data_IF_941275900507
#
_entry.id   IF_941275900507
#
_cell.length_a   1.000
_cell.length_b   1.000
_cell.length_c   1.000
_cell.angle_alpha   90.00
_cell.angle_beta   90.00
_cell.angle_gamma   90.00
#
_symmetry.space_group_name_H-M   'P 1'
#
loop_
_entity.id
_entity.type
_entity.pdbx_description
1 polymer ?
#
# COMPACT_ATOMS: atom_id res chain seq x y z
N UNK A 1 7.90 -3.62 -38.26
CA UNK A 1 7.02 -2.22 -38.09
C UNK A 1 8.20 -1.73 -37.64
N UNK A 2 8.53 -0.34 -38.33
CA UNK A 2 9.73 0.44 -37.71
C UNK A 2 9.28 1.46 -37.30
N UNK A 3 9.80 1.57 -36.02
CA UNK A 3 9.27 3.11 -35.26
C UNK A 3 9.94 4.06 -36.09
N UNK A 4 8.90 5.37 -36.46
CA UNK A 4 9.76 6.51 -37.42
C UNK A 4 10.47 7.59 -36.20
N UNK A 5 12.05 7.71 -36.37
CA UNK A 5 12.73 8.39 -36.07
C UNK A 5 12.45 10.14 -35.41
N UNK A 6 12.01 10.91 -34.04
CA UNK A 6 11.19 12.04 -33.94
C UNK A 6 12.70 12.79 -33.86
N UNK A 7 13.89 12.74 -33.78
CA UNK A 7 14.80 13.36 -33.45
C UNK A 7 14.99 13.66 -32.25
N UNK A 8 14.30 12.47 -31.16
CA UNK A 8 14.01 13.32 -29.58
C UNK A 8 15.74 12.93 -28.99
N UNK A 9 16.04 14.25 -28.02
CA UNK A 9 17.46 13.72 -27.14
C UNK A 9 16.94 12.29 -26.88
N UNK A 10 17.60 11.84 -26.05
CA UNK A 10 17.46 10.58 -24.83
C UNK A 10 17.35 10.99 -24.02
N UNK A 11 17.27 11.96 -23.38
CA UNK A 11 16.44 12.78 -22.16
C UNK A 11 15.79 13.67 -22.25
N UNK A 12 14.54 14.46 -21.64
CA UNK A 12 14.49 15.70 -21.78
C UNK A 12 14.02 16.37 -20.80
N UNK A 13 14.88 17.53 -20.19
CA UNK A 13 14.77 18.57 -18.97
C UNK A 13 13.23 18.57 -18.67
N UNK A 14 12.62 18.69 -17.74
CA UNK A 14 10.87 18.55 -17.65
C UNK A 14 10.98 19.90 -15.90
N UNK A 15 10.11 20.59 -15.97
CA UNK A 15 9.32 21.14 -14.56
C UNK A 15 7.91 19.88 -14.50
N UNK A 16 8.28 18.80 -13.30
CA UNK A 16 6.89 18.34 -12.61
C UNK A 16 6.02 19.20 -12.51
N UNK A 17 4.69 19.69 -13.22
CA UNK A 17 3.29 21.04 -12.50
C UNK A 17 2.57 20.14 -11.95
N UNK A 18 2.82 18.38 -12.00
CA UNK A 18 1.29 17.60 -10.95
C UNK A 18 1.98 16.51 -11.27
N UNK A 19 1.50 15.97 -9.57
CA UNK A 19 1.53 14.52 -9.50
C UNK A 19 0.34 14.06 -9.04
N UNK A 20 -0.53 12.95 -9.92
CA UNK A 20 -1.94 12.55 -9.09
C UNK A 20 -1.46 11.23 -9.16
N UNK A 21 -1.75 10.75 -8.01
CA UNK A 21 -1.97 9.53 -7.29
C UNK A 21 -3.13 8.73 -7.49
N UNK A 22 -2.92 7.59 -8.55
CA UNK A 22 -4.51 7.13 -8.72
C UNK A 22 -4.61 5.44 -8.52
N UNK A 23 -5.32 4.67 -8.59
CA UNK A 23 -5.70 3.10 -8.71
C UNK A 23 -6.39 2.55 -9.63
N UNK A 24 -6.73 1.58 -10.08
CA UNK A 24 -7.42 1.12 -11.32
C UNK A 24 -8.42 0.43 -10.84
N UNK A 25 -9.48 0.88 -10.83
CA UNK A 25 -10.41 0.41 -10.62
C UNK A 25 -11.10 -1.48 -10.39
N UNK A 26 -10.56 -2.01 -11.10
CA UNK A 26 -10.51 -3.40 -11.33
C UNK A 26 -9.56 -4.04 -10.65
N UNK A 27 -8.27 -3.97 -11.07
CA UNK A 27 -6.88 -5.21 -10.66
C UNK A 27 -6.10 -4.31 -9.36
N UNK A 28 -6.66 -3.17 -8.49
CA UNK A 28 -5.84 -2.37 -7.75
C UNK A 28 -4.44 -2.34 -7.85
N UNK A 29 -4.11 -1.95 -9.17
CA UNK A 29 -2.73 -1.51 -10.07
C UNK A 29 -2.75 -0.01 -9.65
N UNK A 30 -1.31 -0.19 -8.74
CA UNK A 30 -1.66 1.75 -8.53
C UNK A 30 -0.37 2.60 -9.81
N UNK A 31 -0.91 3.45 -10.03
CA UNK A 31 -0.17 4.65 -11.10
C UNK A 31 -0.11 6.05 -10.61
N UNK A 32 0.77 6.75 -11.08
CA UNK A 32 1.15 8.03 -10.95
C UNK A 32 0.94 8.58 -12.50
N UNK A 33 0.16 10.01 -12.42
CA UNK A 33 0.33 10.43 -14.02
C UNK A 33 0.94 11.74 -13.18
N UNK A 34 2.02 11.82 -13.82
CA UNK A 34 2.80 12.56 -13.76
C UNK A 34 2.64 13.62 -15.47
N UNK A 35 2.59 14.99 -14.65
CA UNK A 35 2.24 16.26 -15.61
C UNK A 35 3.73 16.94 -15.95
N UNK A 36 4.21 16.68 -17.18
CA UNK A 36 5.77 17.45 -17.10
C UNK A 36 5.54 18.77 -18.22
N UNK A 37 6.51 20.12 -18.11
CA UNK A 37 6.79 21.26 -18.76
C UNK A 37 8.26 20.54 -19.61
N UNK A 38 8.36 20.86 -20.55
CA UNK A 38 10.15 20.33 -21.44
C UNK A 38 10.80 21.79 -20.97
N UNK A 39 12.16 22.08 -20.34
CA UNK A 39 12.55 23.14 -20.00
C UNK A 39 13.50 23.50 -21.38
N UNK A 40 13.87 24.43 -21.47
CA UNK A 40 15.40 24.99 -22.41
C UNK A 40 16.39 25.06 -21.42
N UNK A 41 17.21 24.43 -21.50
CA UNK A 41 18.52 24.15 -20.86
C UNK A 41 19.22 25.51 -20.28
N UNK A 42 18.91 26.70 -20.61
CA UNK A 42 19.52 27.80 -20.03
C UNK A 42 18.44 28.41 -18.69
N UNK A 43 16.79 27.80 -18.56
CA UNK A 43 16.03 28.23 -17.38
C UNK A 43 16.41 28.01 -16.37
N UNK A 44 17.67 26.71 -16.21
CA UNK A 44 17.44 26.21 -14.62
C UNK A 44 18.02 27.17 -13.85
N UNK A 45 17.71 28.16 -13.15
CA UNK A 45 17.67 28.81 -11.87
C UNK A 45 16.23 29.18 -10.46
N UNK A 46 15.84 27.69 -10.99
CA UNK A 46 14.90 27.33 -9.53
C UNK A 46 15.22 27.10 -8.36
N UNK A 47 15.09 27.38 -7.62
CA UNK A 47 15.23 27.45 -5.87
C UNK A 47 15.25 26.24 -5.78
N UNK A 48 16.26 25.30 -4.86
CA UNK A 48 15.68 24.04 -4.04
C UNK A 48 14.50 24.65 -3.43
N UNK A 49 13.20 24.44 -3.40
CA UNK A 49 12.07 24.31 -2.79
C UNK A 49 12.35 22.75 -2.10
N UNK A 50 12.85 23.17 -0.73
CA UNK A 50 12.41 21.48 -0.17
C UNK A 50 11.59 21.14 0.05
N UNK A 51 11.05 20.45 -0.80
CA UNK A 51 10.16 19.21 -0.58
C UNK A 51 9.67 19.47 1.01
N UNK A 52 7.93 20.03 0.91
CA UNK A 52 7.68 20.57 2.47
C UNK A 52 7.54 19.02 3.23
N UNK A 53 8.26 19.21 4.43
CA UNK A 53 8.72 18.76 5.67
C UNK A 53 7.64 17.85 6.00
N UNK A 54 6.51 17.22 5.42
CA UNK A 54 5.41 16.33 6.06
C UNK A 54 5.77 15.17 6.64
N UNK A 55 6.55 15.42 7.74
CA UNK A 55 7.35 14.11 8.27
C UNK A 55 5.84 13.34 8.58
N UNK A 56 6.53 12.44 8.19
CA UNK A 56 5.22 10.73 8.11
C UNK A 56 4.61 10.50 9.21
N UNK A 57 3.49 10.57 9.84
CA UNK A 57 3.25 10.10 10.93
C UNK A 57 3.74 8.53 11.22
N UNK A 58 4.20 7.78 12.55
CA UNK A 58 4.47 6.37 12.25
C UNK A 58 3.80 5.66 11.67
N UNK A 59 3.73 4.80 11.02
CA UNK A 59 3.03 3.99 9.88
C UNK A 59 3.26 2.37 9.97
N UNK A 60 2.61 1.84 10.98
CA UNK A 60 3.24 0.23 11.04
C UNK A 60 2.26 -0.35 9.54
N UNK A 61 3.30 -1.17 9.36
CA UNK A 61 2.98 -2.00 7.73
C UNK A 61 3.34 -3.41 8.03
N UNK A 62 2.63 -4.12 7.34
CA UNK A 62 3.79 -5.43 7.13
C UNK A 62 3.07 -5.82 5.56
N UNK A 63 3.80 -6.90 4.86
CA UNK A 63 3.47 -7.32 3.60
C UNK A 63 4.19 -8.72 3.67
N UNK A 64 3.16 -9.72 3.46
CA UNK A 64 2.58 -11.27 3.05
C UNK A 64 2.28 -11.75 2.15
N UNK A 65 3.09 -12.90 1.89
CA UNK A 65 2.66 -13.29 0.64
C UNK A 65 1.89 -14.68 1.31
N UNK A 66 0.69 -14.47 0.19
CA UNK A 66 -0.45 -15.66 0.47
C UNK A 66 0.10 -17.37 -0.33
N UNK A 67 -0.52 -17.99 0.60
CA UNK A 67 -0.44 -19.41 0.24
C UNK A 67 -1.16 -19.95 -0.54
N UNK A 68 -1.16 -21.17 -1.19
CA UNK A 68 -2.57 -21.45 -1.73
C UNK A 68 -3.42 -22.18 -0.77
N UNK A 69 -3.36 -22.58 0.47
CA UNK A 69 -4.38 -23.17 0.81
C UNK A 69 -5.12 -21.89 1.72
N UNK A 70 -4.71 -20.32 2.06
CA UNK A 70 -5.21 -19.47 2.23
C UNK A 70 -6.17 -18.74 1.06
N UNK A 71 -5.83 -19.17 0.16
CA UNK A 71 -6.48 -18.48 -0.89
C UNK A 71 -7.78 -19.45 -1.57
N UNK A 72 -8.14 -20.66 -0.98
CA UNK A 72 -8.87 -21.59 -0.94
C UNK A 72 -9.90 -21.26 -0.37
N UNK A 73 -11.56 -21.47 -0.86
CA UNK A 73 -12.83 -21.11 -0.23
C UNK A 73 -13.09 -22.09 1.32
N UNK A 74 -12.58 -22.62 1.83
CA UNK A 74 -12.39 -23.49 2.79
C UNK A 74 -11.13 -23.21 3.68
N UNK A 75 -10.19 -22.16 2.99
CA UNK A 75 -9.01 -22.08 3.66
C UNK A 75 -9.72 -21.29 5.30
N UNK A 76 -9.32 -22.00 6.84
CA UNK A 76 -9.86 -21.49 7.74
C UNK A 76 -9.33 -20.37 8.20
N UNK A 77 -8.51 -19.37 7.90
CA UNK A 77 -8.55 -18.12 8.22
C UNK A 77 -6.79 -17.62 7.08
N UNK A 78 -6.81 -16.94 7.74
CA UNK A 78 -5.21 -15.83 7.08
C UNK A 78 -4.33 -15.56 8.60
N UNK A 79 -3.17 -16.69 8.53
CA UNK A 79 -2.38 -16.48 9.56
C UNK A 79 -1.46 -14.72 9.72
N UNK A 80 -1.51 -13.93 10.63
CA UNK A 80 -0.38 -13.02 10.81
C UNK A 80 0.84 -13.18 11.49
N UNK A 81 1.91 -13.14 11.26
CA UNK A 81 2.58 -13.48 12.12
C UNK A 81 3.13 -12.52 13.13
N UNK A 82 3.45 -13.16 14.68
CA UNK A 82 3.15 -12.52 15.64
C UNK A 82 4.09 -11.06 15.88
N UNK A 83 4.93 -11.35 15.12
CA UNK A 83 5.66 -9.72 14.93
C UNK A 83 5.40 -8.72 14.59
N UNK A 84 3.98 -8.75 13.34
CA UNK A 84 3.13 -7.52 12.71
C UNK A 84 2.09 -7.78 13.80
N UNK A 85 1.48 -8.67 14.23
CA UNK A 85 -0.05 -8.34 14.46
C UNK A 85 0.49 -7.73 16.18
N UNK A 86 1.56 -8.03 17.31
CA UNK A 86 1.81 -7.07 18.14
C UNK A 86 1.52 -5.60 17.68
N UNK A 87 2.60 -5.24 16.79
CA UNK A 87 3.28 -3.92 16.28
C UNK A 87 1.55 -3.39 15.29
N UNK A 88 0.95 -3.75 14.66
CA UNK A 88 0.16 -3.34 13.89
C UNK A 88 -1.38 -3.49 14.31
N UNK A 89 -1.54 -4.85 15.27
CA UNK A 89 -3.19 -5.29 15.51
C UNK A 89 -3.17 -4.90 16.87
N UNK A 90 -2.46 -4.54 17.73
CA UNK A 90 -2.28 -4.84 19.39
C UNK A 90 -3.95 -5.26 19.79
N UNK A 91 -3.85 -6.08 20.71
CA UNK A 91 -5.35 -6.67 21.03
C UNK A 91 -5.11 -6.68 22.58
N UNK A 92 -6.30 -6.74 23.23
CA UNK A 92 -6.59 -6.96 24.85
C UNK A 92 -6.43 -8.32 25.07
N UNK A 93 -5.32 -8.88 25.44
CA UNK A 93 -5.20 -10.38 26.13
C UNK A 93 -5.90 -11.01 27.75
N UNK A 94 -6.69 -9.94 27.85
CA UNK A 94 -7.16 -10.41 28.91
C UNK A 94 -8.89 -10.86 28.20
N UNK A 95 -9.38 -10.91 27.81
CA UNK A 95 -10.42 -11.76 27.02
C UNK A 95 -10.57 -12.97 26.42
N UNK A 96 -11.18 -13.86 26.76
CA UNK A 96 -11.06 -15.46 26.49
C UNK A 96 -11.93 -15.62 25.30
N UNK A 97 -12.03 -16.36 24.38
CA UNK A 97 -10.51 -16.13 23.63
C UNK A 97 -10.10 -14.56 23.63
N UNK A 98 -9.06 -14.27 23.07
CA UNK A 98 -8.58 -13.05 22.67
C UNK A 98 -9.19 -12.40 21.22
N UNK A 99 -10.08 -11.68 21.47
CA UNK A 99 -10.62 -11.22 19.67
C UNK A 99 -11.07 -9.96 19.55
N UNK A 100 -10.91 -9.38 18.43
CA UNK A 100 -11.19 -8.24 18.10
C UNK A 100 -12.01 -8.00 16.69
N UNK A 101 -12.79 -7.13 16.35
CA UNK A 101 -13.19 -6.87 14.90
C UNK A 101 -12.66 -5.85 14.36
N UNK A 102 -11.68 -5.97 13.34
CA UNK A 102 -11.01 -4.96 11.68
C UNK A 102 -12.04 -4.34 11.41
N UNK A 103 -11.83 -2.88 11.07
CA UNK A 103 -12.61 -2.12 9.45
C UNK A 103 -11.19 -1.82 8.96
N UNK A 104 -10.43 -2.24 7.95
CA UNK A 104 -9.83 -2.09 7.04
C UNK A 104 -9.99 -1.18 6.04
N UNK A 105 -9.79 -0.06 5.28
CA UNK A 105 -10.50 0.90 4.02
C UNK A 105 -9.03 0.73 2.87
N UNK A 106 -9.27 0.16 1.73
CA UNK A 106 -8.48 0.21 0.98
C UNK A 106 -8.45 1.00 -0.31
N UNK A 107 -7.79 1.18 -1.22
CA UNK A 107 -7.06 2.52 -2.04
C UNK A 107 -8.73 3.07 -2.82
N UNK A 108 -9.62 2.28 -3.31
CA UNK A 108 -10.75 2.69 -3.67
C UNK A 108 -12.09 2.83 -2.36
N UNK A 109 -11.31 3.40 -1.66
CA UNK A 109 -12.33 3.67 -0.07
C UNK A 109 -13.50 2.86 0.25
N UNK A 110 -13.36 1.47 -0.12
CA UNK A 110 -13.84 0.19 0.43
C UNK A 110 -13.64 -0.19 1.79
N UNK A 111 -14.65 -0.06 2.46
CA UNK A 111 -14.48 -0.95 3.73
C UNK A 111 -14.48 -2.67 3.74
N UNK A 112 -13.43 -3.03 4.22
CA UNK A 112 -13.43 -4.16 4.64
C UNK A 112 -13.25 -4.86 6.25
N UNK A 113 -14.80 -5.46 6.63
CA UNK A 113 -14.63 -6.18 7.93
C UNK A 113 -13.76 -7.38 8.40
N UNK A 114 -13.35 -7.41 9.44
CA UNK A 114 -12.07 -8.04 9.63
C UNK A 114 -12.53 -9.19 10.86
N UNK A 115 -12.55 -10.15 11.54
CA UNK A 115 -12.31 -10.81 12.49
C UNK A 115 -11.21 -11.40 13.21
N UNK A 116 -10.63 -11.03 14.13
CA UNK A 116 -9.18 -11.06 14.26
C UNK A 116 -9.14 -11.84 15.49
N UNK A 117 -8.67 -12.77 16.22
CA UNK A 117 -8.28 -14.06 17.08
C UNK A 117 -7.02 -14.41 17.29
N UNK A 118 -6.84 -14.52 18.73
CA UNK A 118 -5.76 -15.14 18.89
C UNK A 118 -5.52 -16.18 18.83
N UNK A 119 -5.65 -17.31 18.94
CA UNK A 119 -5.36 -18.52 18.82
C UNK A 119 -4.16 -19.09 20.43
N UNK A 120 -4.89 -19.16 21.29
CA UNK A 120 -3.57 -19.90 22.44
C UNK A 120 -2.96 -20.85 22.17
N UNK A 121 -3.70 -22.21 21.78
CA UNK A 121 -3.47 -23.06 21.39
C UNK A 121 -2.14 -23.57 20.00
N UNK A 122 -2.41 -23.00 18.94
CA UNK A 122 -1.55 -22.81 17.95
C UNK A 122 -0.56 -21.39 18.02
N UNK A 123 -0.87 -20.57 19.63
CA UNK A 123 0.07 -19.53 19.70
C UNK A 123 0.41 -18.47 18.33
N UNK A 124 -1.00 -18.51 17.65
CA UNK A 124 -1.07 -17.75 16.43
C UNK A 124 -2.33 -16.66 15.91
N UNK A 125 -1.92 -15.52 15.35
CA UNK A 125 -2.83 -14.29 15.34
C UNK A 125 -3.38 -15.28 14.14
N UNK A 126 -4.94 -15.27 13.88
CA UNK A 126 -5.58 -15.23 12.79
C UNK A 126 -6.56 -14.29 12.17
N UNK A 127 -6.55 -13.85 11.28
CA UNK A 127 -8.04 -13.29 10.55
C UNK A 127 -9.11 -14.33 9.98
N UNK A 128 -9.95 -14.06 10.39
CA UNK A 128 -11.14 -15.43 9.82
C UNK A 128 -12.03 -14.32 9.38
N UNK A 129 -13.41 -14.23 9.81
CA UNK A 129 -14.76 -13.50 9.20
C UNK A 129 -13.93 -12.56 7.90
N UNK A 130 -14.66 -12.25 6.97
CA UNK A 130 -14.70 -10.95 6.28
C UNK A 130 -14.78 -11.19 4.71
#
# INVERSE_FOLDING_TARGET
MDIPNFDLPSKILCVVIGVQLQVHDNTDEVFALITLIPLKQQEFMVENQDPLDDSPSEIYSFTRILNSTETSRHAAGLYIPNQHADRCLAMDMAVQPPMQNLVAKDLHGIEWNFRHIYCDHQRAHVLTSG
#
